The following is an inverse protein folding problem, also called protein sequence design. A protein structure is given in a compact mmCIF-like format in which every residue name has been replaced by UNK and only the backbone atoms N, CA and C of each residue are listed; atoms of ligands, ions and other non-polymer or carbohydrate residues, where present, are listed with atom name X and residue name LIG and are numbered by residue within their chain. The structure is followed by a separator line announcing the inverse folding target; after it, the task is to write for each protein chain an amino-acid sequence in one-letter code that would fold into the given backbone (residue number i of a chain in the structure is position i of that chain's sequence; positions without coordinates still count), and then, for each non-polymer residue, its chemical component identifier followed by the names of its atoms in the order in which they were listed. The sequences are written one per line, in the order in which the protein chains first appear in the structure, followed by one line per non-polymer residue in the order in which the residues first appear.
data_IF_371613429456
#
_entry.id   IF_371613429456
#
_cell.length_a   1.000
_cell.length_b   1.000
_cell.length_c   1.000
_cell.angle_alpha   90.00
_cell.angle_beta   90.00
_cell.angle_gamma   90.00
#
_symmetry.space_group_name_H-M   'P 1'
#
loop_
_entity.id
_entity.type
_entity.pdbx_description
1 polymer ?
#
# COMPACT_ATOMS: atom_id res chain seq x y z
N UNK A 1 -8.53 -10.75 -8.24
CA UNK A 1 -7.43 -10.47 -7.21
C UNK A 1 -7.54 -10.96 -5.98
N UNK A 2 -8.54 -11.99 -5.54
CA UNK A 2 -9.07 -13.08 -4.46
C UNK A 2 -7.67 -14.00 -4.68
N UNK A 3 -7.17 -14.00 -3.14
CA UNK A 3 -6.17 -15.35 -3.00
C UNK A 3 -4.89 -15.10 -3.13
N UNK A 4 -4.44 -13.96 -3.86
CA UNK A 4 -3.31 -13.52 -4.67
C UNK A 4 -2.48 -12.84 -3.11
N UNK A 5 -1.17 -13.28 -3.17
CA UNK A 5 -0.18 -12.35 -2.46
C UNK A 5 0.93 -11.63 -2.92
N UNK A 6 1.30 -10.57 -2.68
CA UNK A 6 1.69 -9.52 -3.74
C UNK A 6 3.01 -8.82 -3.34
N UNK A 7 4.17 -8.94 -3.34
CA UNK A 7 5.55 -8.45 -3.09
C UNK A 7 4.96 -7.00 -3.63
N UNK A 8 5.37 -5.20 -3.07
CA UNK A 8 5.31 -4.38 -3.66
C UNK A 8 6.81 -3.46 -3.11
N UNK A 9 7.43 -3.34 -3.44
CA UNK A 9 8.79 -2.50 -3.87
C UNK A 9 8.16 -0.90 -4.14
N UNK A 10 7.99 -0.24 -2.58
CA UNK A 10 8.19 1.49 -3.44
C UNK A 10 9.86 2.01 -3.39
N UNK A 11 10.61 1.63 -2.73
CA UNK A 11 11.95 1.93 -2.71
C UNK A 11 12.88 1.00 -2.36
N UNK A 12 14.67 0.78 -2.35
CA UNK A 12 15.08 0.18 -1.83
C UNK A 12 15.25 0.30 -0.20
N UNK A 13 14.61 0.95 0.50
CA UNK A 13 14.20 0.33 1.48
C UNK A 13 12.28 0.24 2.27
N UNK A 14 11.40 0.78 1.52
CA UNK A 14 10.33 0.09 1.74
C UNK A 14 9.82 -0.77 0.72
N UNK A 15 8.99 -1.79 1.75
CA UNK A 15 8.29 -3.27 0.77
C UNK A 15 7.42 -3.30 1.75
N UNK A 16 6.46 -3.60 1.12
CA UNK A 16 5.04 -4.03 1.42
C UNK A 16 4.77 -5.97 0.84
N UNK A 17 3.71 -6.34 1.68
CA UNK A 17 3.00 -7.02 0.76
C UNK A 17 1.43 -7.09 1.06
N UNK A 18 0.96 -7.40 -0.22
CA UNK A 18 -0.45 -7.05 0.19
C UNK A 18 -1.09 -9.34 -0.28
N UNK A 19 -1.94 -9.54 0.93
CA UNK A 19 -2.71 -10.33 0.85
C UNK A 19 -3.99 -10.38 0.02
N UNK A 20 -4.82 -10.60 -0.96
CA UNK A 20 -6.19 -10.36 -1.09
C UNK A 20 -6.89 -11.79 -0.40
N UNK A 21 -7.93 -11.47 0.73
CA UNK A 21 -8.45 -12.70 1.09
C UNK A 21 -9.32 -12.75 0.50
N UNK A 22 -10.27 -11.76 0.24
CA UNK A 22 -11.75 -11.90 -0.58
C UNK A 22 -12.34 -10.93 -1.34
N UNK A 23 -13.40 -10.79 -1.59
CA UNK A 23 -14.37 -10.21 -2.47
C UNK A 23 -13.85 -8.13 -2.22
N UNK A 24 -13.54 -8.23 -0.44
CA UNK A 24 -14.24 -6.81 0.02
C UNK A 24 -12.74 -6.80 1.28
N UNK A 25 -12.09 -7.14 1.64
CA UNK A 25 -10.79 -7.07 2.36
C UNK A 25 -9.19 -7.43 1.61
N UNK A 26 -8.52 -7.14 2.16
CA UNK A 26 -7.15 -7.36 2.24
C UNK A 26 -6.48 -7.28 3.38
N UNK A 27 -5.23 -7.92 3.48
CA UNK A 27 -4.37 -7.66 4.75
C UNK A 27 -3.11 -6.66 3.98
N UNK A 28 -2.77 -5.52 3.93
CA UNK A 28 -1.24 -5.22 4.37
C UNK A 28 -0.21 -5.41 5.00
N UNK A 29 0.76 -5.94 5.16
CA UNK A 29 1.89 -6.00 5.77
C UNK A 29 3.33 -5.56 5.45
N UNK A 30 4.07 -4.32 6.51
CA UNK A 30 4.87 -3.65 5.91
C UNK A 30 6.68 -4.81 6.62
N UNK A 31 7.29 -5.12 5.33
CA UNK A 31 8.50 -6.06 5.63
C UNK A 31 9.55 -4.97 5.88
N UNK A 32 9.54 -4.07 5.14
CA UNK A 32 11.03 -3.04 5.82
C UNK A 32 10.36 -1.69 5.07
N UNK A 33 11.18 -0.91 6.15
CA UNK A 33 10.06 0.43 5.92
C UNK A 33 10.04 1.24 7.38
N UNK A 34 9.18 2.45 7.23
CA UNK A 34 9.34 3.45 8.90
C UNK A 34 8.21 2.35 9.56
N UNK A 35 6.82 1.73 8.59
CA UNK A 35 5.96 0.52 9.50
C UNK A 35 6.57 -0.81 9.65
N UNK A 36 7.94 -1.36 9.45
CA UNK A 36 8.42 -2.14 9.20
C UNK A 36 7.28 -3.22 10.71
N UNK A 37 6.74 -4.20 10.58
CA UNK A 37 6.04 -5.40 11.28
C UNK A 37 4.70 -5.14 11.61
N UNK A 38 4.30 -3.55 11.26
CA UNK A 38 2.92 -3.19 11.02
C UNK A 38 2.15 -3.82 10.08
N UNK A 39 0.75 -4.67 10.31
CA UNK A 39 0.08 -5.20 9.33
C UNK A 39 -1.21 -4.87 9.66
N UNK A 40 -2.31 -4.72 8.84
CA UNK A 40 -3.78 -4.65 9.39
C UNK A 40 -4.53 -5.09 7.85
N UNK A 41 -5.77 -5.72 8.32
CA UNK A 41 -6.69 -6.22 7.43
C UNK A 41 -7.96 -5.01 7.22
N UNK A 42 -7.73 -4.47 6.12
CA UNK A 42 -8.83 -3.17 5.71
C UNK A 42 -9.87 -3.64 4.55
N UNK A 43 -10.96 -2.96 4.47
CA UNK A 43 -11.56 -2.61 3.20
C UNK A 43 -11.15 -2.33 2.29
N UNK A 44 -11.33 -3.43 1.05
CA UNK A 44 -11.27 -2.96 -0.42
C UNK A 44 -11.99 -3.13 -1.81
N UNK A 45 -12.05 -3.26 -2.36
CA UNK A 45 -12.56 -2.74 -3.65
C UNK A 45 -11.69 -2.86 -5.04
N UNK A 46 -12.06 -3.89 -5.84
CA UNK A 46 -11.17 -4.51 -7.13
C UNK A 46 -11.95 -4.49 -8.28
N UNK A 47 -11.51 -3.52 -9.46
CA UNK A 47 -12.03 -3.82 -10.84
C UNK A 47 -11.27 -4.22 -11.54
N UNK A 48 -11.68 -5.44 -12.56
CA UNK A 48 -10.83 -5.78 -13.86
C UNK A 48 -10.82 -4.59 -14.85
N UNK A 49 -9.61 -4.03 -15.24
CA UNK A 49 -9.84 -3.27 -16.46
C UNK A 49 -9.44 -4.01 -17.74
N UNK A 50 -8.21 -4.79 -17.66
CA UNK A 50 -7.33 -5.90 -18.74
C UNK A 50 -7.08 -7.14 -18.51
N UNK A 51 -6.89 -7.46 -19.16
CA UNK A 51 -5.69 -9.02 -18.51
C UNK A 51 -4.75 -8.21 -17.77
N UNK A 52 -4.63 -9.36 -16.70
CA UNK A 52 -3.55 -8.88 -15.97
C UNK A 52 -3.61 -7.25 -14.98
N UNK A 53 -4.71 -5.96 -15.73
CA UNK A 53 -4.70 -5.05 -15.56
C UNK A 53 -5.90 -4.71 -14.52
N UNK A 54 -5.37 -4.07 -13.14
CA UNK A 54 -6.69 -3.93 -12.51
C UNK A 54 -6.76 -2.81 -11.52
N UNK A 55 -7.75 -1.88 -11.19
CA UNK A 55 -8.25 -0.78 -10.19
C UNK A 55 -8.30 -1.48 -9.01
N UNK A 56 -7.23 -0.71 -7.75
CA UNK A 56 -7.53 -1.77 -6.53
C UNK A 56 -7.27 -0.31 -5.89
N UNK A 57 -8.62 -0.34 -4.64
CA UNK A 57 -9.20 0.68 -3.98
C UNK A 57 -9.35 0.12 -2.35
N UNK A 58 -8.52 0.73 -2.01
CA UNK A 58 -9.21 0.83 -0.04
C UNK A 58 -9.05 1.61 0.87
N UNK A 59 -9.94 1.64 2.24
CA UNK A 59 -10.10 2.49 2.88
C UNK A 59 -9.22 2.06 4.56
N UNK A 60 -8.44 2.50 4.88
CA UNK A 60 -7.59 2.13 6.08
C UNK A 60 -8.99 2.40 7.12
N UNK A 61 -8.81 1.76 8.51
CA UNK A 61 -9.86 1.44 9.30
C UNK A 61 -8.68 2.42 10.69
N UNK A 62 -8.27 2.30 11.07
CA UNK A 62 -7.36 3.11 11.84
C UNK A 62 -6.57 4.94 11.77
N UNK A 63 -6.18 4.89 10.55
CA UNK A 63 -6.02 5.79 9.87
C UNK A 63 -6.79 6.05 8.66
N UNK A 64 -7.09 8.03 8.59
CA UNK A 64 -8.03 8.63 7.84
C UNK A 64 -7.58 8.70 6.67
N UNK A 65 -6.68 7.47 6.09
CA UNK A 65 -6.38 7.39 3.94
C UNK A 65 -7.06 6.36 3.68
N UNK A 66 -7.41 6.90 2.27
CA UNK A 66 -7.73 6.26 1.41
C UNK A 66 -6.65 6.18 -0.20
N UNK A 67 -6.81 4.90 -0.63
CA UNK A 67 -5.83 4.59 -1.96
C UNK A 67 -6.61 4.22 -3.07
N UNK A 68 -6.16 4.54 -4.00
CA UNK A 68 -6.66 4.05 -5.66
C UNK A 68 -5.55 3.53 -5.92
N UNK A 69 -5.06 3.01 -6.78
CA UNK A 69 -3.97 2.22 -6.97
C UNK A 69 -4.40 1.27 -8.89
N UNK A 70 -3.50 2.02 -9.58
CA UNK A 70 -4.03 0.84 -10.86
C UNK A 70 -2.79 -0.15 -11.14
N UNK A 71 -3.01 -1.75 -10.67
CA UNK A 71 -1.96 -2.74 -10.55
C UNK A 71 -2.29 -3.37 -11.85
N UNK A 72 -0.67 -3.44 -12.63
CA UNK A 72 -0.31 -4.24 -13.29
C UNK A 72 0.58 -5.80 -12.60
N UNK A 73 0.08 -6.39 -12.70
CA UNK A 73 0.24 -7.73 -12.25
C UNK A 73 1.59 -8.31 -13.06
N UNK A 74 1.79 -8.00 -14.33
CA UNK A 74 3.21 -8.31 -14.93
C UNK A 74 4.32 -7.37 -14.16
N UNK A 75 4.49 -6.10 -13.71
CA UNK A 75 5.64 -5.60 -13.13
C UNK A 75 5.33 -4.71 -12.37
N UNK A 76 4.05 -3.72 -12.29
CA UNK A 76 4.03 -2.27 -11.14
C UNK A 76 2.54 -1.78 -10.86
N UNK A 77 2.51 -0.92 -9.67
CA UNK A 77 1.50 -0.58 -9.55
C UNK A 77 1.46 1.36 -9.61
N UNK A 78 0.91 1.65 -9.86
CA UNK A 78 0.90 3.32 -9.99
C UNK A 78 -0.35 3.79 -9.19
N UNK A 79 -0.77 5.20 -8.48
CA UNK A 79 -1.64 5.43 -8.22
C UNK A 79 -1.27 6.47 -6.81
N UNK A 80 -2.16 6.68 -5.68
CA UNK A 80 -2.29 7.88 -4.75
C UNK A 80 -3.33 7.82 -3.64
N UNK A 81 -2.29 7.68 -2.34
CA UNK A 81 -3.29 7.26 -1.49
C UNK A 81 -3.30 9.11 -0.61
N UNK A 82 -4.40 9.50 -0.16
CA UNK A 82 -5.14 10.59 0.23
C UNK A 82 -5.40 10.38 1.59
N UNK A 83 -5.42 11.41 2.31
CA UNK A 83 -5.54 11.52 4.11
C UNK A 83 -5.84 12.54 4.41
N UNK A 84 -6.08 12.96 5.45
CA UNK A 84 -6.30 13.73 6.81
C UNK A 84 -4.78 13.99 7.79
N UNK A 85 -4.21 14.72 8.17
CA UNK A 85 -3.45 14.92 8.73
C UNK A 85 -3.79 15.40 10.08
N UNK A 86 -3.70 14.61 11.19
CA UNK A 86 -4.77 15.72 12.61
C UNK A 86 -2.77 16.23 13.16
N UNK A 87 -1.86 16.13 12.78
CA UNK A 87 -1.06 16.68 13.32
C UNK A 87 -1.07 18.17 12.63
N UNK A 88 -0.58 17.80 11.43
CA UNK A 88 -0.51 18.96 10.41
C UNK A 88 -1.75 19.81 10.01
N UNK A 89 -2.98 19.48 10.86
CA UNK A 89 -4.41 19.81 10.11
C UNK A 89 -4.05 20.27 8.81
N UNK A 90 -3.99 19.11 7.80
CA UNK A 90 -3.85 19.14 6.65
C UNK A 90 -3.97 17.73 5.43
N UNK A 91 -4.27 17.94 4.45
CA UNK A 91 -4.50 17.36 3.46
C UNK A 91 -3.38 16.51 2.87
N UNK A 92 -2.80 14.81 3.23
CA UNK A 92 -2.04 14.49 3.04
C UNK A 92 -2.75 13.49 1.55
N UNK A 93 -1.56 13.70 0.04
CA UNK A 93 -1.56 13.12 -0.76
C UNK A 93 -0.13 12.51 -1.12
N UNK A 94 0.22 11.16 -0.61
CA UNK A 94 0.80 10.74 -1.82
C UNK A 94 1.61 9.86 -2.34
N UNK A 95 2.40 10.28 -3.76
CA UNK A 95 2.23 8.88 -4.28
C UNK A 95 2.50 7.86 -4.29
N UNK A 96 1.34 6.35 -5.08
CA UNK A 96 2.08 5.02 -5.27
C UNK A 96 3.06 4.97 -6.13
N UNK A 97 4.12 4.44 -6.93
CA UNK A 97 5.59 3.58 -7.53
C UNK A 97 5.62 2.72 -7.20
N UNK A 98 5.84 1.49 -6.96
CA UNK A 98 5.81 0.09 -6.99
C UNK A 98 6.22 -0.72 -8.03
N UNK A 99 7.59 -1.55 -8.19
CA UNK A 99 7.63 -2.75 -8.56
C UNK A 99 6.80 -3.58 -7.94
N UNK A 100 6.48 -4.52 -7.89
CA UNK A 100 5.88 -5.99 -7.82
C UNK A 100 6.24 -7.00 -8.47
N UNK A 101 5.75 -8.15 -7.29
CA UNK A 101 5.80 -9.14 -8.03
C UNK A 101 5.19 -10.17 -7.30
N UNK A 102 3.98 -11.04 -8.39
CA UNK A 102 3.19 -12.00 -7.85
C UNK A 102 4.10 -13.25 -7.36
N UNK A 103 3.43 -13.63 -5.97
CA UNK A 103 4.00 -14.99 -5.31
C UNK A 103 3.36 -15.94 -5.45
N UNK A 104 3.98 -17.33 -5.88
CA UNK A 104 3.87 -18.65 -6.59
C UNK A 104 2.74 -19.26 -5.06
N UNK A 105 1.69 -20.08 -5.28
CA UNK A 105 1.09 -20.77 -4.10
C UNK A 105 0.33 -20.08 -3.09
N UNK A 106 -0.30 -19.20 -3.45
CA UNK A 106 -1.39 -18.55 -2.45
C UNK A 106 -2.60 -18.31 -3.08
N UNK A 107 -3.39 -19.57 -2.69
CA UNK A 107 -4.29 -20.14 -2.12
C UNK A 107 -4.92 -20.22 -0.55
N UNK A 108 -4.63 -19.22 0.10
CA UNK A 108 -5.11 -19.15 1.34
C UNK A 108 -5.95 -19.20 1.67
N UNK A 109 -6.56 -20.51 1.84
CA UNK A 109 -7.96 -20.74 2.70
C UNK A 109 -7.72 -20.09 4.27
N UNK A 110 -7.95 -18.96 4.14
CA UNK A 110 -7.31 -17.97 5.39
C UNK A 110 -7.62 -18.52 6.92
N UNK A 111 -7.07 -19.14 7.93
CA UNK A 111 -7.53 -19.59 8.86
C UNK A 111 -7.57 -18.01 9.87
N UNK A 112 -8.67 -18.14 10.52
CA UNK A 112 -8.64 -16.65 11.31
C UNK A 112 -8.02 -16.77 12.61
N UNK A 113 -6.52 -16.40 12.91
CA UNK A 113 -6.21 -15.84 14.10
C UNK A 113 -6.07 -14.28 14.13
N UNK A 114 -6.33 -14.02 15.55
CA UNK A 114 -6.66 -12.93 15.74
C UNK A 114 -5.12 -11.87 15.87
N UNK A 115 -5.32 -10.61 14.95
CA UNK A 115 -4.02 -10.02 14.99
C UNK A 115 -4.33 -8.67 16.15
N UNK A 116 -3.66 -8.51 17.19
CA UNK A 116 -3.73 -7.12 17.72
C UNK A 116 -3.49 -6.00 17.23
N UNK A 117 -4.63 -5.23 16.72
CA UNK A 117 -3.87 -3.76 16.72
C UNK A 117 -2.87 -3.41 17.36
N UNK A 118 -2.02 -2.64 17.23
CA UNK A 118 -0.89 -1.60 17.47
C UNK A 118 -1.10 -0.47 16.88
N UNK A 119 -1.49 0.15 18.37
CA UNK A 119 -2.51 1.77 18.39
C UNK A 119 -1.16 2.63 18.92
N UNK A 120 -0.48 3.48 17.21
CA UNK A 120 0.29 4.92 17.27
C UNK A 120 0.26 5.56 16.15
N UNK A 121 -1.09 6.02 15.59
CA UNK A 121 -1.83 6.54 14.61
C UNK A 121 -0.86 7.62 14.20
N UNK A 122 0.25 8.73 15.25
CA UNK A 122 0.38 9.64 14.98
C UNK A 122 2.37 9.50 13.91
N UNK A 123 2.80 8.30 14.73
CA UNK A 123 4.36 8.05 14.19
C UNK A 123 3.99 6.89 12.73
N UNK A 124 3.28 7.08 12.21
CA UNK A 124 2.67 6.46 11.04
C UNK A 124 2.79 7.28 9.81
N UNK A 125 2.18 8.50 10.46
CA UNK A 125 1.51 9.21 9.20
C UNK A 125 2.72 10.19 9.06
N UNK A 126 4.05 10.45 10.03
CA UNK A 126 5.55 11.02 9.71
C UNK A 126 6.67 9.77 9.00
N UNK A 127 6.16 8.68 8.93
CA UNK A 127 6.96 7.62 8.31
C UNK A 127 6.58 7.56 6.85
N UNK A 128 5.06 7.38 6.73
CA UNK A 128 4.51 7.96 5.26
C UNK A 128 5.30 9.11 4.62
N UNK A 129 4.82 9.86 5.21
CA UNK A 129 5.29 11.41 4.35
C UNK A 129 7.16 11.37 4.19
N UNK A 130 7.78 10.69 4.62
CA UNK A 130 9.10 10.48 4.78
C UNK A 130 9.47 9.79 3.56
N UNK A 131 8.84 8.70 3.68
CA UNK A 131 8.90 7.42 2.51
C UNK A 131 8.28 7.70 1.56
N UNK A 132 7.21 8.47 0.90
CA UNK A 132 7.07 8.81 -0.23
C UNK A 132 6.78 9.81 -0.88
N UNK A 133 7.01 10.91 0.09
CA UNK A 133 8.32 12.20 -0.02
C UNK A 133 9.72 12.55 -0.56
N UNK A 134 10.37 11.62 -0.48
CA UNK A 134 11.65 11.12 -0.78
C UNK A 134 11.61 11.08 -2.30
N UNK A 135 10.77 10.28 -2.77
CA UNK A 135 11.00 9.76 -4.10
C UNK A 135 11.14 11.05 -5.17
N UNK A 136 9.96 11.83 -4.11
CA UNK A 136 9.66 13.49 -5.27
C UNK A 136 10.62 14.24 -5.32
N UNK A 137 11.95 14.29 -4.64
CA UNK A 137 12.93 15.19 -4.04
C UNK A 137 14.02 14.30 -5.58
N UNK A 138 14.34 13.22 -5.89
CA UNK A 138 14.92 13.06 -6.65
C UNK A 138 14.87 12.98 -8.16
N UNK A 139 13.68 13.54 -8.57
CA UNK A 139 13.62 13.52 -10.10
C UNK A 139 13.75 15.08 -10.23
N UNK A 140 13.44 15.80 -9.50
CA UNK A 140 13.59 17.18 -9.91
C UNK A 140 15.15 18.22 -10.54
N UNK A 141 16.15 17.20 -10.29
CA UNK A 141 17.54 17.37 -10.08
C UNK A 141 18.05 17.29 -11.93
N UNK A 142 17.27 16.55 -12.89
CA UNK A 142 18.44 15.62 -13.77
C UNK A 142 17.27 16.67 -15.24
N UNK A 143 16.27 17.91 -14.99
CA UNK A 143 15.72 18.54 -15.83
C UNK A 143 16.69 20.11 -15.84
N UNK A 144 17.16 20.44 -15.57
CA UNK A 144 17.96 21.78 -16.08
C UNK A 144 19.32 21.21 -15.77
N UNK A 145 19.74 20.92 -17.25
CA UNK A 145 20.80 21.36 -17.91
C UNK A 145 20.72 20.77 -19.91
#
# INVERSE_FOLDING_TARGET
MVGKRIFYRYSDIETYEHIYLNLGSFTWHCLRGGEVGLADTDRCMTWKVAENLYIFFWTEKVMNVKAVLLIDLQERSIGRMFGWDDTLKSTLVLPFNSRLSVMPGTSQKAKRRGCEAASSTSRRLQALKFILGASARQHSSQLIR
#
